data_IF_522397125762
#
_entry.id   IF_522397125762
#
_cell.length_a   1.000
_cell.length_b   1.000
_cell.length_c   1.000
_cell.angle_alpha   90.00
_cell.angle_beta   90.00
_cell.angle_gamma   90.00
#
_symmetry.space_group_name_H-M   'P 1'
#
loop_
_entity.id
_entity.type
_entity.pdbx_description
1 polymer ?
#
# COMPACT_ATOMS: atom_id res chain seq x y z
N UNK A 1 67.41 -17.37 -4.43
CA UNK A 1 66.60 -17.80 -3.48
C UNK A 1 65.74 -16.60 -5.07
N UNK A 2 65.01 -17.45 -6.39
CA UNK A 2 64.13 -17.06 -7.36
C UNK A 2 63.00 -16.97 -6.66
N UNK A 3 62.42 -15.82 -6.38
CA UNK A 3 60.81 -15.44 -5.83
C UNK A 3 59.82 -15.23 -7.08
N UNK A 4 59.93 -16.58 -7.96
CA UNK A 4 58.92 -16.67 -8.87
C UNK A 4 57.94 -16.16 -8.69
N UNK A 5 57.63 -14.68 -9.69
CA UNK A 5 56.47 -13.93 -9.32
C UNK A 5 55.39 -14.46 -9.95
N UNK A 6 53.91 -14.96 -9.15
CA UNK A 6 53.23 -15.59 -9.74
C UNK A 6 52.21 -14.33 -10.52
N UNK A 7 52.43 -14.56 -11.85
CA UNK A 7 51.23 -13.41 -12.47
C UNK A 7 49.92 -14.24 -12.27
N UNK A 8 48.84 -13.70 -11.28
CA UNK A 8 47.61 -13.84 -10.95
C UNK A 8 46.92 -12.76 -11.83
N UNK A 9 46.49 -14.29 -13.09
CA UNK A 9 45.97 -14.01 -14.61
C UNK A 9 44.63 -13.09 -14.00
N UNK A 10 44.38 -11.44 -13.75
CA UNK A 10 43.26 -10.70 -13.65
C UNK A 10 42.60 -11.56 -14.45
N UNK A 11 41.45 -12.43 -14.10
CA UNK A 11 40.01 -12.89 -14.34
C UNK A 11 39.46 -12.23 -14.89
N UNK A 12 38.96 -11.66 -16.44
CA UNK A 12 38.43 -10.10 -16.38
C UNK A 12 37.23 -9.93 -15.92
N UNK A 13 36.25 -9.04 -15.39
CA UNK A 13 35.23 -9.51 -14.64
C UNK A 13 34.30 -9.37 -15.68
N UNK A 14 33.88 -9.59 -17.11
CA UNK A 14 33.20 -10.25 -18.18
C UNK A 14 33.06 -11.46 -17.72
N UNK A 15 34.04 -12.46 -16.74
CA UNK A 15 34.64 -13.72 -16.77
C UNK A 15 33.84 -14.29 -15.69
N UNK A 16 33.18 -13.12 -14.49
CA UNK A 16 32.52 -13.26 -13.30
C UNK A 16 30.56 -13.23 -13.62
N UNK A 17 30.95 -12.44 -14.01
CA UNK A 17 29.20 -11.93 -14.25
C UNK A 17 28.55 -13.34 -15.07
N UNK A 18 29.49 -13.45 -16.24
CA UNK A 18 28.80 -15.08 -17.23
C UNK A 18 28.94 -16.02 -16.36
N UNK A 19 29.94 -16.39 -15.55
CA UNK A 19 30.01 -17.59 -14.62
C UNK A 19 28.08 -17.24 -13.89
N UNK A 20 27.85 -16.40 -12.67
CA UNK A 20 27.14 -15.95 -11.96
C UNK A 20 25.67 -16.22 -12.55
N UNK A 21 25.72 -15.57 -14.02
CA UNK A 21 24.51 -15.33 -14.90
C UNK A 21 24.25 -16.90 -15.03
N UNK A 22 25.44 -18.06 -16.00
CA UNK A 22 24.62 -19.29 -15.92
C UNK A 22 24.87 -20.29 -14.44
N UNK A 23 24.98 -19.59 -13.32
CA UNK A 23 24.73 -20.51 -12.23
C UNK A 23 23.30 -20.32 -11.64
N UNK A 24 22.90 -18.69 -12.17
CA UNK A 24 21.19 -18.37 -11.79
C UNK A 24 20.44 -19.09 -13.20
N UNK A 25 21.13 -19.23 -14.56
CA UNK A 25 20.11 -19.83 -15.37
C UNK A 25 20.20 -21.27 -14.82
N UNK A 26 21.16 -21.97 -14.43
CA UNK A 26 21.00 -23.54 -14.47
C UNK A 26 20.30 -23.30 -12.52
N UNK A 27 19.82 -22.42 -11.76
CA UNK A 27 19.77 -22.98 -10.74
C UNK A 27 17.99 -22.83 -11.33
N UNK A 28 17.58 -21.82 -11.96
CA UNK A 28 15.93 -21.61 -12.43
C UNK A 28 15.93 -22.93 -13.02
N UNK A 29 16.49 -23.66 -14.16
CA UNK A 29 16.03 -24.61 -14.87
C UNK A 29 15.79 -25.59 -14.13
N UNK A 30 16.54 -25.75 -12.76
CA UNK A 30 16.39 -27.11 -11.74
C UNK A 30 15.14 -26.68 -10.94
N UNK A 31 14.67 -26.03 -10.80
CA UNK A 31 13.75 -24.96 -10.38
C UNK A 31 12.52 -25.61 -10.92
N UNK A 32 12.46 -25.72 -12.29
CA UNK A 32 11.19 -25.55 -13.37
C UNK A 32 10.84 -24.36 -13.72
N UNK A 33 11.45 -22.93 -13.56
CA UNK A 33 10.91 -21.74 -13.53
C UNK A 33 10.85 -21.20 -15.43
N UNK A 34 11.55 -21.91 -16.31
CA UNK A 34 11.13 -21.50 -17.47
C UNK A 34 9.97 -21.91 -18.32
N UNK A 35 9.06 -20.97 -18.80
CA UNK A 35 7.79 -21.19 -18.78
C UNK A 35 7.96 -20.44 -20.60
N UNK A 36 7.95 -21.81 -21.60
CA UNK A 36 7.33 -20.69 -22.88
C UNK A 36 6.20 -19.55 -23.41
N UNK A 37 6.72 -18.45 -23.69
CA UNK A 37 5.70 -17.62 -23.85
C UNK A 37 6.18 -17.13 -25.50
N UNK A 38 5.29 -16.63 -26.52
CA UNK A 38 5.17 -16.40 -27.36
C UNK A 38 6.29 -15.01 -27.30
N UNK A 39 7.03 -14.17 -27.36
CA UNK A 39 7.86 -13.02 -27.74
C UNK A 39 7.18 -12.12 -28.93
N UNK A 40 6.64 -10.48 -28.45
CA UNK A 40 6.79 -10.12 -29.89
C UNK A 40 7.99 -8.84 -29.84
N UNK A 41 8.42 -8.56 -31.07
CA UNK A 41 9.43 -8.13 -31.45
C UNK A 41 9.30 -6.76 -31.89
N UNK A 42 9.78 -5.76 -31.50
CA UNK A 42 9.57 -4.26 -31.75
C UNK A 42 10.89 -3.92 -32.49
N UNK A 43 10.82 -3.32 -33.92
CA UNK A 43 11.66 -2.43 -34.36
C UNK A 43 11.40 -1.41 -34.49
N UNK A 44 11.88 0.06 -33.67
CA UNK A 44 12.02 1.31 -34.66
C UNK A 44 13.43 1.79 -35.07
N UNK A 45 13.29 2.13 -36.39
CA UNK A 45 14.58 2.87 -36.68
C UNK A 45 14.18 4.17 -37.49
N UNK A 46 15.00 4.85 -37.15
CA UNK A 46 15.40 6.05 -37.77
C UNK A 46 16.11 6.49 -38.95
N UNK A 47 15.95 6.56 -39.94
CA UNK A 47 16.31 6.54 -41.27
C UNK A 47 16.78 8.04 -41.43
N UNK A 48 18.03 8.42 -42.22
CA UNK A 48 18.22 9.98 -42.39
C UNK A 48 17.46 10.83 -42.84
N UNK A 49 16.24 10.48 -43.75
CA UNK A 49 15.42 10.81 -44.54
C UNK A 49 13.82 11.50 -43.08
N UNK A 50 14.59 11.71 -42.29
CA UNK A 50 12.99 11.99 -41.10
C UNK A 50 11.83 10.71 -40.90
N UNK A 51 12.43 9.75 -41.92
CA UNK A 51 11.54 8.52 -41.85
C UNK A 51 12.14 7.56 -40.67
N UNK A 52 10.59 7.49 -40.04
CA UNK A 52 10.76 6.06 -39.14
C UNK A 52 9.88 5.02 -39.13
N UNK A 53 10.64 3.98 -39.25
CA UNK A 53 9.77 2.83 -39.76
C UNK A 53 9.69 1.95 -38.60
N UNK A 54 8.91 1.76 -38.01
CA UNK A 54 8.17 0.83 -36.94
C UNK A 54 7.89 -0.61 -37.57
N UNK A 55 9.08 -1.89 -37.51
CA UNK A 55 8.28 -3.14 -37.15
C UNK A 55 8.04 -3.62 -36.45
N UNK A 56 6.71 -4.49 -36.70
CA UNK A 56 6.46 -5.58 -35.70
C UNK A 56 6.70 -7.32 -36.72
N UNK A 57 7.09 -8.24 -35.37
CA UNK A 57 7.88 -9.42 -35.76
C UNK A 57 7.07 -10.20 -34.16
N UNK A 58 7.04 -11.25 -35.13
CA UNK A 58 6.18 -12.56 -34.01
C UNK A 58 7.28 -13.61 -34.63
N UNK A 59 8.49 -14.02 -33.69
CA UNK A 59 9.13 -15.16 -34.06
C UNK A 59 8.64 -15.74 -32.83
N UNK A 60 8.93 -17.22 -33.29
CA UNK A 60 9.14 -18.29 -32.67
C UNK A 60 10.64 -18.60 -32.80
N UNK A 61 11.32 -17.82 -31.61
CA UNK A 61 13.26 -18.80 -31.56
C UNK A 61 12.47 -20.29 -32.04
N UNK A 62 13.72 -20.42 -32.56
CA UNK A 62 13.67 -21.75 -33.50
C UNK A 62 14.77 -22.82 -32.37
N UNK A 63 13.79 -23.83 -31.64
CA UNK A 63 14.18 -24.85 -30.49
C UNK A 63 15.53 -25.41 -30.24
N UNK A 64 16.04 -25.41 -31.36
CA UNK A 64 17.29 -26.62 -32.05
C UNK A 64 18.10 -25.86 -33.30
N UNK A 65 18.43 -24.57 -33.44
CA UNK A 65 18.96 -23.85 -34.47
C UNK A 65 19.80 -22.96 -33.65
N UNK A 66 20.53 -22.86 -33.33
CA UNK A 66 21.41 -22.13 -32.15
C UNK A 66 22.37 -20.88 -33.28
N UNK A 67 21.62 -21.05 -34.70
CA UNK A 67 22.37 -20.31 -35.92
C UNK A 67 21.39 -19.00 -36.33
N UNK A 68 20.16 -19.08 -35.79
CA UNK A 68 18.86 -18.23 -36.46
C UNK A 68 18.42 -16.98 -35.86
N UNK A 69 18.96 -16.93 -34.66
CA UNK A 69 18.68 -15.72 -33.62
C UNK A 69 19.38 -14.90 -34.20
N UNK A 70 20.91 -15.05 -34.56
CA UNK A 70 21.75 -13.62 -35.44
C UNK A 70 20.62 -13.74 -36.72
N UNK A 71 19.65 -13.90 -37.46
CA UNK A 71 19.10 -13.70 -38.56
C UNK A 71 17.97 -12.82 -38.50
N UNK A 72 17.05 -12.93 -37.25
CA UNK A 72 16.05 -12.30 -37.33
C UNK A 72 16.26 -10.42 -36.85
N UNK A 73 17.10 -10.19 -35.93
CA UNK A 73 18.55 -9.22 -35.64
C UNK A 73 19.64 -8.67 -36.78
N UNK A 74 19.57 -9.75 -37.40
CA UNK A 74 21.24 -9.77 -38.23
C UNK A 74 20.60 -9.84 -39.83
N UNK A 75 19.57 -10.19 -39.91
CA UNK A 75 18.79 -10.24 -41.72
C UNK A 75 19.27 -8.59 -42.25
N UNK A 76 19.14 -7.92 -41.67
CA UNK A 76 19.04 -6.34 -42.22
C UNK A 76 20.50 -5.62 -41.86
N UNK A 77 21.55 -6.49 -41.00
CA UNK A 77 22.91 -6.33 -41.26
C UNK A 77 23.89 -7.30 -42.69
N UNK A 78 22.53 -7.87 -43.35
CA UNK A 78 23.32 -9.04 -44.58
C UNK A 78 22.69 -8.47 -46.00
N UNK A 79 21.26 -8.07 -45.82
CA UNK A 79 20.70 -7.41 -47.38
C UNK A 79 21.29 -6.05 -46.84
N UNK A 80 21.97 -5.39 -46.54
CA UNK A 80 22.51 -4.03 -46.36
C UNK A 80 23.73 -3.84 -46.99
N UNK A 81 24.44 -5.19 -46.86
CA UNK A 81 25.83 -5.69 -47.99
C UNK A 81 25.75 -5.47 -49.47
N UNK A 82 24.66 -4.65 -49.65
CA UNK A 82 25.10 -3.79 -51.14
C UNK A 82 24.61 -2.99 -51.72
N UNK A 83 24.33 -1.96 -50.23
CA UNK A 83 23.96 -0.44 -49.90
C UNK A 83 25.11 0.26 -48.99
N UNK A 84 25.77 0.38 -49.28
CA UNK A 84 26.97 1.29 -48.21
C UNK A 84 25.78 2.11 -47.60
N UNK A 85 25.29 1.87 -46.68
CA UNK A 85 24.76 2.68 -46.16
C UNK A 85 26.04 2.82 -44.43
N UNK A 86 26.94 4.14 -44.65
CA UNK A 86 27.53 4.51 -43.70
C UNK A 86 26.97 4.35 -42.39
N UNK A 87 27.66 3.78 -41.24
CA UNK A 87 27.26 3.26 -40.44
C UNK A 87 27.00 4.29 -39.46
N UNK A 88 27.52 5.42 -39.82
CA UNK A 88 27.05 6.69 -38.73
C UNK A 88 25.98 7.42 -38.22
N UNK A 89 24.69 6.84 -38.61
CA UNK A 89 23.71 7.54 -38.54
C UNK A 89 22.18 7.26 -38.17
N UNK A 90 21.89 5.78 -38.28
CA UNK A 90 21.12 5.05 -37.93
C UNK A 90 20.72 4.84 -36.05
N UNK A 91 19.83 5.08 -35.64
CA UNK A 91 19.56 4.92 -34.43
C UNK A 91 18.44 3.49 -34.81
N UNK A 92 18.74 2.64 -33.62
CA UNK A 92 17.82 1.15 -33.78
C UNK A 92 17.36 0.90 -32.20
N UNK A 93 16.27 0.97 -31.76
CA UNK A 93 15.58 0.43 -30.96
C UNK A 93 14.78 -1.24 -31.15
N UNK A 94 15.44 -2.02 -30.18
CA UNK A 94 15.09 -3.30 -30.08
C UNK A 94 14.20 -3.40 -29.21
N UNK A 95 12.84 -3.97 -29.08
CA UNK A 95 11.98 -3.90 -28.01
C UNK A 95 11.89 -5.74 -28.08
N UNK A 96 12.06 -6.23 -27.04
CA UNK A 96 11.16 -7.95 -26.91
C UNK A 96 10.20 -7.71 -25.76
N UNK A 97 9.01 -8.06 -26.11
CA UNK A 97 7.95 -7.62 -25.52
C UNK A 97 6.80 -9.34 -24.88
N UNK A 98 7.06 -9.34 -24.16
CA UNK A 98 5.82 -10.50 -23.27
C UNK A 98 4.95 -10.13 -22.96
N UNK A 99 3.73 -9.91 -23.21
CA UNK A 99 2.46 -9.52 -22.77
C UNK A 99 1.63 -10.29 -21.85
N UNK A 100 2.27 -11.84 -21.40
CA UNK A 100 1.42 -12.53 -20.07
C UNK A 100 2.59 -13.01 -19.20
N UNK A 101 2.78 -12.34 -18.52
CA UNK A 101 4.13 -12.75 -17.34
C UNK A 101 2.95 -13.73 -16.56
N UNK A 102 3.52 -15.10 -16.10
CA UNK A 102 2.63 -15.74 -14.94
C UNK A 102 2.88 -14.81 -13.52
N UNK A 103 1.45 -15.33 -12.63
CA UNK A 103 1.39 -14.28 -11.77
C UNK A 103 2.53 -14.30 -10.69
N UNK A 104 3.32 -13.67 -9.94
CA UNK A 104 3.64 -13.08 -9.64
C UNK A 104 3.63 -13.89 -8.13
N UNK A 105 4.13 -15.15 -7.23
CA UNK A 105 3.74 -14.82 -5.49
C UNK A 105 5.33 -14.98 -5.02
N UNK A 106 4.94 -13.38 -4.00
CA UNK A 106 5.98 -12.75 -3.01
C UNK A 106 6.52 -13.84 -1.99
N UNK A 107 7.59 -13.86 -2.40
CA UNK A 107 8.81 -14.67 -1.81
C UNK A 107 9.60 -15.66 -2.65
N UNK A 108 8.13 -16.14 -4.05
CA UNK A 108 9.17 -17.23 -4.65
C UNK A 108 10.03 -16.52 -5.99
N UNK A 109 10.86 -16.86 -6.44
CA UNK A 109 11.32 -16.59 -7.63
C UNK A 109 10.59 -16.74 -8.87
N UNK A 110 10.57 -16.12 -10.14
CA UNK A 110 9.66 -15.79 -11.14
C UNK A 110 10.07 -17.07 -11.99
N UNK A 111 8.95 -17.04 -12.90
CA UNK A 111 9.18 -17.99 -13.73
C UNK A 111 9.28 -17.03 -14.99
N UNK A 112 10.61 -17.20 -15.61
CA UNK A 112 11.46 -16.73 -16.44
C UNK A 112 10.64 -17.25 -17.88
N UNK A 113 10.55 -15.96 -18.91
CA UNK A 113 9.20 -16.52 -20.04
C UNK A 113 10.03 -16.69 -21.23
N UNK A 114 10.67 -18.04 -20.94
CA UNK A 114 11.30 -18.58 -21.96
C UNK A 114 11.40 -20.09 -21.87
N UNK A 115 11.73 -20.51 -23.11
CA UNK A 115 11.72 -22.25 -23.07
C UNK A 115 13.18 -22.92 -22.19
N UNK A 116 14.50 -22.08 -22.22
CA UNK A 116 15.48 -22.97 -21.93
C UNK A 116 16.64 -21.97 -21.70
N UNK A 117 17.14 -22.32 -20.38
CA UNK A 117 18.76 -21.39 -20.61
C UNK A 117 19.49 -20.82 -21.27
N UNK A 118 19.36 -21.60 -22.38
CA UNK A 118 20.38 -21.94 -23.53
C UNK A 118 19.64 -20.31 -24.59
N UNK A 119 18.53 -20.49 -24.63
CA UNK A 119 17.40 -19.54 -25.37
C UNK A 119 17.54 -17.69 -24.89
N UNK A 120 17.36 -18.24 -23.35
CA UNK A 120 17.60 -16.65 -22.64
C UNK A 120 19.35 -16.26 -23.16
N UNK A 121 19.60 -16.86 -22.52
CA UNK A 121 21.54 -16.39 -22.50
C UNK A 121 22.03 -15.82 -23.96
N UNK A 122 21.09 -16.64 -25.55
CA UNK A 122 21.64 -16.28 -26.68
C UNK A 122 20.74 -14.70 -26.65
N UNK A 123 19.42 -14.80 -26.33
CA UNK A 123 18.64 -13.39 -26.46
C UNK A 123 19.34 -12.55 -25.43
N UNK A 124 19.68 -12.47 -24.28
CA UNK A 124 20.59 -12.10 -23.49
C UNK A 124 22.26 -11.16 -23.89
N UNK A 125 22.87 -12.03 -24.83
CA UNK A 125 23.99 -11.95 -25.57
C UNK A 125 23.74 -10.64 -26.83
N UNK A 126 22.83 -11.03 -27.08
CA UNK A 126 22.64 -10.76 -28.43
C UNK A 126 21.95 -9.02 -28.48
N UNK A 127 21.11 -8.89 -27.51
CA UNK A 127 20.67 -7.80 -26.64
C UNK A 127 21.71 -6.77 -25.99
N UNK A 128 22.31 -7.52 -25.75
CA UNK A 128 23.40 -6.95 -24.26
C UNK A 128 23.12 -6.60 -23.10
N UNK A 129 21.80 -7.39 -22.80
CA UNK A 129 21.32 -6.82 -21.24
C UNK A 129 21.67 -7.16 -20.01
N UNK A 130 21.42 -6.47 -19.35
CA UNK A 130 22.51 -6.49 -18.03
C UNK A 130 21.90 -7.72 -17.25
N UNK A 131 22.76 -8.25 -16.79
CA UNK A 131 22.52 -10.00 -15.92
C UNK A 131 22.40 -9.26 -14.75
N UNK A 132 22.18 -8.44 -14.21
CA UNK A 132 21.22 -7.60 -13.02
C UNK A 132 19.52 -8.08 -12.83
N UNK A 133 19.08 -8.13 -14.02
CA UNK A 133 18.37 -8.84 -14.29
C UNK A 133 17.28 -9.88 -13.58
N UNK A 134 18.47 -10.70 -13.41
CA UNK A 134 18.31 -12.29 -13.61
C UNK A 134 18.16 -12.69 -11.84
N UNK A 135 19.02 -11.41 -11.29
CA UNK A 135 18.93 -11.10 -9.53
C UNK A 135 17.95 -11.06 -9.25
N UNK A 136 16.89 -9.76 -10.01
CA UNK A 136 15.92 -9.23 -9.32
C UNK A 136 14.72 -10.50 -10.04
N UNK A 137 14.70 -10.78 -10.50
CA UNK A 137 13.76 -12.01 -11.03
C UNK A 137 13.84 -13.07 -9.66
N UNK A 138 14.63 -13.25 -8.80
CA UNK A 138 14.73 -14.49 -7.89
C UNK A 138 14.22 -14.35 -6.34
N UNK A 139 12.47 -13.07 -6.52
CA UNK A 139 11.70 -13.06 -5.59
C UNK A 139 12.10 -11.71 -4.96
N UNK A 140 13.27 -10.63 -5.57
CA UNK A 140 13.06 -9.36 -4.69
C UNK A 140 11.94 -8.56 -4.94
N UNK A 141 11.72 -7.75 -3.55
CA UNK A 141 11.12 -6.70 -4.08
C UNK A 141 10.95 -5.74 -4.59
N UNK A 142 10.29 -4.81 -5.16
CA UNK A 142 9.91 -3.87 -6.43
C UNK A 142 11.26 -2.88 -6.03
N UNK A 143 11.75 -2.84 -7.31
CA UNK A 143 13.21 -1.55 -7.18
C UNK A 143 13.46 -1.92 -8.82
N UNK A 144 14.45 -0.20 -8.59
CA UNK A 144 14.55 0.52 -9.78
C UNK A 144 15.95 0.45 -9.90
N UNK A 145 16.97 -0.27 -10.56
CA UNK A 145 18.63 0.01 -10.57
C UNK A 145 19.13 0.73 -12.25
N UNK A 146 19.99 1.53 -11.96
CA UNK A 146 20.66 1.58 -13.42
C UNK A 146 21.96 2.03 -12.73
N UNK A 147 23.10 1.60 -14.15
CA UNK A 147 24.29 1.53 -14.01
C UNK A 147 24.39 2.31 -15.35
N UNK A 148 26.18 3.30 -15.52
CA UNK A 148 26.44 3.79 -16.25
C UNK A 148 27.85 2.70 -16.99
N UNK A 149 28.24 2.17 -18.26
CA UNK A 149 29.03 1.51 -18.33
C UNK A 149 29.92 2.48 -18.70
N UNK A 150 31.33 2.60 -18.28
CA UNK A 150 32.54 3.51 -18.66
C UNK A 150 33.43 3.15 -19.33
N UNK A 151 33.86 3.28 -20.62
CA UNK A 151 35.13 2.38 -20.92
C UNK A 151 36.34 3.17 -20.88
N UNK A 152 37.38 3.17 -19.56
CA UNK A 152 38.50 4.24 -19.39
C UNK A 152 37.94 5.56 -19.16
N UNK A 153 39.12 6.02 -20.02
CA UNK A 153 38.84 7.93 -19.97
C UNK A 153 37.93 8.36 -20.63
N UNK A 154 37.21 8.00 -21.74
CA UNK A 154 36.23 8.43 -22.43
C UNK A 154 35.21 8.32 -22.40
N UNK A 155 34.61 8.57 -21.20
CA UNK A 155 33.35 8.46 -20.59
C UNK A 155 32.33 7.91 -20.74
N UNK A 156 30.89 7.79 -20.43
CA UNK A 156 30.00 6.81 -20.57
C UNK A 156 29.80 6.06 -22.04
N UNK A 157 30.20 4.92 -22.04
CA UNK A 157 29.86 4.75 -23.14
C UNK A 157 28.83 3.33 -23.66
N UNK A 158 28.33 3.09 -22.16
CA UNK A 158 26.97 2.80 -22.52
C UNK A 158 25.75 2.88 -20.91
N UNK A 159 24.56 2.65 -21.10
CA UNK A 159 23.57 2.39 -20.39
C UNK A 159 23.18 1.45 -19.80
N UNK A 160 22.90 1.27 -18.68
CA UNK A 160 21.93 -0.43 -18.56
C UNK A 160 20.98 0.24 -17.52
N UNK A 161 19.81 -0.17 -17.62
CA UNK A 161 19.15 -0.15 -16.32
C UNK A 161 17.45 -1.43 -16.22
N UNK A 162 17.34 -1.55 -15.08
CA UNK A 162 16.48 -2.85 -14.56
C UNK A 162 16.04 -2.02 -13.59
N UNK A 163 14.65 -2.69 -14.32
CA UNK A 163 13.28 -2.48 -13.37
C UNK A 163 12.08 -3.59 -13.06
N UNK A 164 11.46 -4.09 -11.54
CA UNK A 164 11.09 -4.77 -11.30
C UNK A 164 10.22 -4.01 -10.56
N UNK A 165 8.52 -4.26 -10.79
CA UNK A 165 8.24 -3.54 -10.20
C UNK A 165 6.99 -4.63 -9.94
N UNK A 166 6.61 -5.47 -8.62
CA UNK A 166 5.85 -6.03 -7.75
C UNK A 166 4.16 -4.83 -7.71
N UNK A 167 2.80 -5.40 -8.31
CA UNK A 167 1.83 -4.35 -8.15
C UNK A 167 0.44 -5.51 -8.19
N UNK A 168 -0.41 -5.20 -7.33
CA UNK A 168 -1.51 -6.22 -7.03
C UNK A 168 -2.10 -5.60 -8.42
N UNK A 169 -2.12 -4.55 -9.28
CA UNK A 169 -2.50 -4.65 -10.73
C UNK A 169 -2.03 -4.72 -11.86
N UNK A 170 -1.00 -5.51 -11.81
CA UNK A 170 -0.08 -6.12 -12.27
C UNK A 170 1.65 -5.99 -12.41
N UNK A 171 2.27 -6.85 -12.44
CA UNK A 171 3.64 -6.94 -11.93
C UNK A 171 4.31 -6.69 -13.39
N UNK A 172 4.97 -6.16 -13.75
CA UNK A 172 6.01 -5.95 -14.74
C UNK A 172 7.09 -6.00 -14.35
N UNK A 173 8.11 -6.04 -15.18
CA UNK A 173 9.86 -5.68 -15.33
C UNK A 173 10.23 -5.55 -16.62
N UNK A 174 11.29 -4.36 -16.92
CA UNK A 174 12.18 -4.15 -17.54
C UNK A 174 13.63 -4.32 -17.47
N UNK A 175 14.17 -4.95 -18.60
CA UNK A 175 16.03 -4.63 -18.68
C UNK A 175 16.17 -3.76 -19.48
N UNK A 176 17.21 -2.79 -20.01
CA UNK A 176 17.43 -2.33 -21.30
C UNK A 176 19.28 -1.68 -21.24
N UNK A 177 19.39 -1.97 -22.42
CA UNK A 177 20.57 -1.93 -22.41
C UNK A 177 21.07 -0.58 -23.40
N UNK A 178 21.88 0.47 -23.76
CA UNK A 178 22.09 1.42 -24.51
C UNK A 178 23.32 1.29 -24.70
N UNK A 179 23.81 1.59 -25.91
CA UNK A 179 25.51 1.38 -26.24
C UNK A 179 25.34 2.95 -26.96
N UNK A 180 26.56 3.80 -26.79
CA UNK A 180 26.73 4.95 -27.39
C UNK A 180 27.25 4.91 -28.58
N UNK A 181 28.18 4.16 -28.94
CA UNK A 181 28.98 4.01 -30.04
C UNK A 181 27.55 3.02 -31.28
N UNK A 182 26.90 2.11 -30.97
CA UNK A 182 26.57 1.32 -31.74
C UNK A 182 24.70 2.45 -31.92
N UNK A 183 24.57 3.33 -30.95
CA UNK A 183 23.17 3.97 -31.27
C UNK A 183 22.27 2.99 -30.94
N UNK A 184 22.45 1.64 -30.22
CA UNK A 184 21.44 1.16 -30.07
C UNK A 184 20.84 0.76 -28.78
N UNK A 185 19.38 0.99 -28.43
CA UNK A 185 19.21 0.77 -27.83
C UNK A 185 17.81 -0.63 -27.75
N UNK A 186 18.30 -1.71 -26.57
CA UNK A 186 17.92 -2.96 -26.60
C UNK A 186 17.10 -3.17 -25.18
N UNK A 187 15.61 -3.66 -25.49
CA UNK A 187 14.83 -3.41 -24.15
C UNK A 187 14.50 -4.54 -24.52
N UNK A 188 14.12 -5.55 -22.77
CA UNK A 188 13.60 -6.63 -22.65
C UNK A 188 12.36 -5.68 -21.77
N UNK A 189 11.23 -6.50 -22.00
CA UNK A 189 9.52 -6.05 -21.56
C UNK A 189 8.89 -6.82 -20.99
N UNK A 190 8.51 -7.33 -19.97
CA UNK A 190 7.12 -8.32 -19.88
C UNK A 190 6.70 -7.95 -18.77
N UNK A 191 5.22 -8.29 -19.02
CA UNK A 191 3.98 -7.47 -18.24
C UNK A 191 3.26 -8.71 -17.70
N UNK A 192 2.47 -8.45 -17.18
CA UNK A 192 1.47 -9.37 -16.53
C UNK A 192 0.05 -8.75 -17.30
N UNK A 193 -1.01 -9.95 -17.66
CA UNK A 193 -2.55 -9.39 -17.84
C UNK A 193 -2.82 -8.43 -17.27
N UNK A 194 -2.70 -7.71 -16.23
CA UNK A 194 -3.33 -6.96 -15.72
C UNK A 194 -2.32 -5.32 -16.07
N UNK A 195 -1.74 -5.32 -17.03
CA UNK A 195 -0.73 -3.74 -17.58
C UNK A 195 -1.56 -3.94 -18.91
N UNK A 196 -1.89 -3.02 -19.63
CA UNK A 196 -2.42 -2.96 -21.14
C UNK A 196 -1.10 -3.06 -22.03
N UNK A 197 -0.81 -3.98 -22.04
CA UNK A 197 0.26 -4.42 -23.37
C UNK A 197 -0.19 -2.94 -24.23
N UNK A 198 -1.46 -3.55 -25.24
CA UNK A 198 -2.07 -2.44 -26.00
C UNK A 198 -1.56 -0.84 -26.12
N UNK A 199 -1.95 -0.47 -25.27
CA UNK A 199 -1.73 0.98 -24.61
C UNK A 199 -0.46 1.61 -24.78
N UNK A 200 0.32 0.46 -24.53
CA UNK A 200 2.13 0.52 -24.27
C UNK A 200 2.70 0.47 -25.90
N UNK A 201 1.94 -0.53 -26.51
CA UNK A 201 2.29 -0.08 -27.81
C UNK A 201 2.06 0.44 -28.98
N UNK A 202 0.91 1.01 -28.88
CA UNK A 202 -0.01 2.31 -29.26
C UNK A 202 0.98 3.70 -29.04
N UNK A 203 1.19 3.91 -27.32
CA UNK A 203 1.90 4.97 -26.98
C UNK A 203 3.51 4.72 -27.55
N UNK A 204 4.17 3.36 -28.22
CA UNK A 204 5.42 3.64 -28.02
C UNK A 204 5.51 4.11 -29.89
N UNK A 205 4.23 3.67 -30.80
CA UNK A 205 4.05 3.76 -32.33
C UNK A 205 3.72 5.53 -32.29
N UNK A 206 3.11 5.70 -31.19
CA UNK A 206 2.54 7.49 -31.45
C UNK A 206 3.62 8.36 -31.17
N UNK A 207 4.88 7.47 -30.35
CA UNK A 207 6.07 8.34 -29.79
C UNK A 207 7.30 7.68 -30.78
N UNK A 208 7.35 7.36 -31.80
CA UNK A 208 8.27 6.49 -32.82
C UNK A 208 9.66 7.20 -32.89
N UNK A 209 9.06 8.94 -33.27
CA UNK A 209 10.03 9.92 -33.30
C UNK A 209 10.97 9.94 -31.99
N UNK A 210 10.71 9.89 -31.54
CA UNK A 210 11.44 10.07 -29.74
C UNK A 210 12.29 8.53 -29.63
N UNK A 211 12.23 7.28 -30.26
CA UNK A 211 12.49 5.90 -30.80
C UNK A 211 14.50 5.85 -30.24
N UNK A 212 15.40 6.90 -30.75
CA UNK A 212 16.11 7.06 -30.40
C UNK A 212 16.97 7.43 -29.37
N UNK A 213 16.04 7.63 -28.25
CA UNK A 213 16.24 7.97 -27.29
C UNK A 213 16.07 6.83 -26.11
N UNK A 214 17.35 6.23 -25.22
CA UNK A 214 17.01 5.37 -24.38
C UNK A 214 16.06 5.18 -23.22
N UNK A 215 15.83 6.39 -22.64
CA UNK A 215 14.78 6.84 -21.77
C UNK A 215 12.94 6.91 -21.84
N UNK A 216 12.83 6.69 -23.79
CA UNK A 216 11.32 6.67 -24.37
C UNK A 216 10.82 5.20 -23.71
N UNK A 217 10.93 3.88 -23.86
CA UNK A 217 10.15 2.86 -22.85
C UNK A 217 10.07 3.68 -21.28
N UNK A 218 11.23 3.34 -20.53
CA UNK A 218 11.00 3.85 -19.32
C UNK A 218 10.21 5.12 -19.11
N UNK A 219 10.11 6.07 -20.05
CA UNK A 219 8.96 7.13 -19.64
C UNK A 219 7.33 6.64 -20.18
N UNK A 220 6.94 6.33 -21.12
CA UNK A 220 6.22 5.21 -21.29
C UNK A 220 5.71 4.56 -20.35
N UNK A 221 6.11 3.96 -19.64
CA UNK A 221 5.95 2.76 -18.37
C UNK A 221 5.78 3.55 -17.01
N UNK A 222 6.80 4.73 -17.31
CA UNK A 222 6.14 5.53 -15.88
C UNK A 222 4.49 6.48 -16.09
N UNK A 223 4.69 7.17 -17.22
CA UNK A 223 3.30 7.51 -17.87
C UNK A 223 2.03 6.01 -17.14
N UNK A 224 2.14 4.71 -17.35
CA UNK A 224 1.13 3.82 -17.21
C UNK A 224 1.03 3.42 -16.08
N UNK A 225 2.23 3.73 -15.19
CA UNK A 225 2.05 3.68 -14.08
C UNK A 225 1.52 4.93 -13.13
N UNK A 226 1.56 5.81 -13.55
CA UNK A 226 0.53 6.97 -13.08
C UNK A 226 -0.84 6.79 -13.71
N UNK A 227 -1.17 6.03 -14.66
CA UNK A 227 -2.29 6.01 -15.02
C UNK A 227 -3.40 5.24 -13.70
N UNK A 228 -2.53 3.95 -13.78
CA UNK A 228 -2.97 2.54 -12.85
C UNK A 228 -3.24 3.58 -11.41
N UNK A 229 -1.98 4.20 -10.76
CA UNK A 229 -2.50 5.21 -9.93
C UNK A 229 -3.48 5.88 -9.71
N UNK A 230 -4.00 7.01 -10.56
CA UNK A 230 -4.80 7.68 -11.09
C UNK A 230 -6.11 6.54 -10.87
N UNK A 231 -6.40 5.94 -11.77
CA UNK A 231 -7.53 5.19 -11.83
C UNK A 231 -7.71 4.61 -10.13
N UNK A 232 -6.56 4.07 -10.07
CA UNK A 232 -6.95 2.81 -8.24
C UNK A 232 -7.41 3.74 -7.18
N UNK A 233 -6.55 5.24 -7.67
CA UNK A 233 -7.15 6.47 -6.30
C UNK A 233 -8.47 6.97 -6.45
N UNK A 234 -9.05 6.98 -7.87
CA UNK A 234 -10.61 7.27 -8.09
C UNK A 234 -11.61 6.04 -7.30
N UNK A 235 -11.48 5.01 -7.87
CA UNK A 235 -12.12 4.20 -7.13
C UNK A 235 -11.76 4.12 -5.64
N UNK A 236 -10.30 4.23 -5.07
CA UNK A 236 -10.58 4.69 -3.78
C UNK A 236 -11.27 5.58 -3.14
N UNK A 237 -11.14 6.73 -3.86
CA UNK A 237 -12.09 7.80 -3.29
C UNK A 237 -13.52 7.84 -3.14
N UNK A 238 -14.06 7.02 -4.53
CA UNK A 238 -15.46 6.80 -4.59
C UNK A 238 -15.81 5.73 -3.32
N UNK A 239 -15.43 4.55 -3.17
CA UNK A 239 -15.42 4.18 -1.60
C UNK A 239 -14.99 4.68 -0.31
N UNK A 240 -14.52 5.82 -0.21
CA UNK A 240 -14.30 6.76 0.88
C UNK A 240 -15.49 7.35 0.84
N UNK A 241 -15.76 8.11 -0.23
CA UNK A 241 -17.00 9.12 0.24
C UNK A 241 -18.17 8.52 -0.07
N UNK A 242 -18.63 7.06 -0.14
CA UNK A 242 -19.29 5.95 0.18
C UNK A 242 -19.98 5.60 1.21
N UNK A 243 -17.97 5.70 2.14
CA UNK A 243 -18.07 5.11 3.52
C UNK A 243 -18.33 6.61 4.55
N UNK A 244 -17.88 7.84 4.05
CA UNK A 244 -18.17 9.45 5.15
C UNK A 244 -19.20 9.39 4.74
N UNK A 245 -20.36 9.07 3.53
CA UNK A 245 -21.77 9.60 3.40
C UNK A 245 -22.41 8.49 4.05
N UNK A 246 -22.61 7.18 4.44
CA UNK A 246 -23.06 6.42 5.20
C UNK A 246 -22.87 6.47 6.81
N UNK A 247 -21.60 6.42 7.47
CA UNK A 247 -21.14 7.28 8.37
C UNK A 247 -22.35 8.44 9.11
N UNK A 248 -21.98 10.00 8.11
CA UNK A 248 -22.63 10.85 8.41
C UNK A 248 -24.01 10.57 8.30
N UNK A 249 -24.70 9.87 7.44
CA UNK A 249 -26.31 9.20 8.11
C UNK A 249 -26.54 8.24 9.52
N UNK A 250 -25.52 7.85 9.90
CA UNK A 250 -25.28 7.42 11.38
C UNK A 250 -25.16 8.17 12.29
N UNK A 251 -24.83 9.14 12.17
CA UNK A 251 -24.58 9.90 13.13
C UNK A 251 -25.61 10.79 13.17
N UNK A 252 -26.46 11.23 12.32
CA UNK A 252 -27.87 12.23 12.47
C UNK A 252 -29.26 11.18 13.07
N UNK A 253 -28.83 9.57 12.72
CA UNK A 253 -30.04 8.84 13.27
C UNK A 253 -29.87 8.91 14.71
N UNK A 254 -28.56 8.72 15.29
CA UNK A 254 -27.89 8.80 16.88
C UNK A 254 -28.07 9.98 17.50
N UNK A 255 -28.02 11.29 16.67
CA UNK A 255 -28.89 12.08 17.44
C UNK A 255 -30.12 12.73 17.47
N UNK A 256 -30.96 11.94 16.79
CA UNK A 256 -33.00 12.27 16.52
C UNK A 256 -33.35 11.05 17.56
N UNK A 257 -32.65 9.83 17.73
CA UNK A 257 -33.48 9.11 18.31
C UNK A 257 -34.21 9.12 19.94
N UNK A 258 -35.02 9.65 19.97
CA UNK A 258 -35.80 9.30 20.91
C UNK A 258 -37.15 8.41 21.32
N UNK A 259 -37.61 7.95 19.45
CA UNK A 259 -38.54 7.07 19.24
C UNK A 259 -38.63 6.24 18.14
N UNK A 260 -38.45 4.87 18.40
CA UNK A 260 -38.74 3.54 18.29
C UNK A 260 -37.64 2.38 18.04
N UNK A 261 -37.02 1.91 19.45
CA UNK A 261 -36.16 1.09 19.64
C UNK A 261 -35.87 -0.17 19.44
N UNK A 262 -36.75 -0.73 18.71
CA UNK A 262 -36.34 -2.24 18.57
C UNK A 262 -36.08 -2.81 16.81
N UNK A 263 -36.87 -1.78 15.38
CA UNK A 263 -37.04 -2.40 14.03
C UNK A 263 -35.53 -1.28 13.77
N UNK A 264 -35.63 -0.32 14.39
CA UNK A 264 -34.13 0.74 14.04
C UNK A 264 -32.86 -0.32 14.84
N UNK A 265 -32.74 -1.26 15.24
CA UNK A 265 -31.98 -2.04 16.15
C UNK A 265 -31.22 -2.92 14.65
N UNK A 266 -31.67 -3.62 14.00
CA UNK A 266 -31.65 -4.46 13.19
C UNK A 266 -30.90 -3.39 12.19
N UNK A 267 -31.71 -2.58 11.30
CA UNK A 267 -31.03 -1.84 10.49
C UNK A 267 -29.69 -1.16 10.56
N UNK A 268 -29.56 -0.78 11.80
CA UNK A 268 -28.34 -0.01 12.41
C UNK A 268 -27.43 -0.78 12.45
N UNK A 269 -27.31 -2.14 13.22
CA UNK A 269 -26.50 -3.36 12.99
C UNK A 269 -26.14 -3.70 11.47
N UNK A 270 -26.81 -3.54 10.36
CA UNK A 270 -26.26 -3.95 9.60
C UNK A 270 -25.83 -3.02 8.49
N UNK A 271 -26.19 -1.52 8.85
CA UNK A 271 -25.62 -0.24 8.89
C UNK A 271 -23.99 -0.34 9.13
N UNK A 272 -23.75 -0.33 10.34
CA UNK A 272 -22.80 -0.76 10.96
C UNK A 272 -21.56 -1.57 10.51
N UNK A 273 -22.23 -3.02 10.09
CA UNK A 273 -21.51 -4.10 9.52
C UNK A 273 -20.68 -3.59 7.83
N UNK A 274 -21.42 -3.19 7.13
CA UNK A 274 -21.68 -2.33 5.81
C UNK A 274 -20.26 -1.39 6.26
N UNK A 275 -20.08 -0.43 6.98
CA UNK A 275 -19.13 0.61 7.16
C UNK A 275 -17.56 0.06 7.88
N UNK A 276 -17.70 -1.36 8.62
CA UNK A 276 -16.37 -2.05 9.17
C UNK A 276 -15.86 -2.62 7.29
N UNK A 277 -16.94 -3.63 6.80
CA UNK A 277 -16.49 -4.19 5.42
C UNK A 277 -15.79 -3.17 4.66
N UNK A 278 -16.74 -1.47 4.38
CA UNK A 278 -16.06 -0.29 3.96
C UNK A 278 -14.41 0.05 4.49
N UNK A 279 -14.70 0.58 5.60
CA UNK A 279 -13.70 0.51 6.21
C UNK A 279 -12.45 -0.60 6.48
N UNK A 280 -12.27 -1.59 6.42
CA UNK A 280 -11.31 -2.70 5.98
C UNK A 280 -11.16 -2.64 4.36
N UNK A 281 -12.12 -2.63 3.96
CA UNK A 281 -11.58 -3.11 2.43
C UNK A 281 -10.96 -1.42 2.06
N UNK A 282 -10.77 -0.11 3.04
CA UNK A 282 -9.94 1.08 2.26
C UNK A 282 -8.94 0.96 3.38
N UNK A 283 -8.83 0.50 4.36
CA UNK A 283 -7.33 -0.01 4.93
C UNK A 283 -6.67 -1.08 4.10
N UNK A 284 -7.38 -2.46 3.80
CA UNK A 284 -6.49 -3.24 2.95
C UNK A 284 -5.76 -2.28 1.92
N UNK A 285 -6.42 -1.24 1.13
CA UNK A 285 -5.85 -0.46 0.51
C UNK A 285 -4.89 0.58 0.68
N UNK A 286 -4.43 0.72 1.79
CA UNK A 286 -3.50 1.68 2.45
C UNK A 286 -2.32 0.48 2.81
N UNK A 287 -2.75 -0.78 3.45
CA UNK A 287 -1.21 -1.42 3.55
C UNK A 287 -0.48 -1.28 2.32
N UNK A 288 -0.70 -1.59 1.14
CA UNK A 288 -0.76 -1.54 0.12
C UNK A 288 -0.02 -1.12 -0.12
N UNK A 289 0.37 0.91 0.29
CA UNK A 289 1.19 1.73 -0.63
C UNK A 289 2.56 2.29 -0.33
N UNK A 290 3.03 1.68 1.17
CA UNK A 290 4.13 2.27 1.88
C UNK A 290 5.61 1.48 0.62
N UNK A 291 5.41 0.88 0.57
CA UNK A 291 6.46 0.17 -0.45
C UNK A 291 6.77 0.57 -2.27
N UNK A 292 5.73 0.85 -2.61
CA UNK A 292 5.10 1.44 -3.73
C UNK A 292 6.15 2.99 -4.17
N UNK A 293 5.82 3.71 -2.87
CA UNK A 293 6.34 5.10 -3.14
C UNK A 293 7.87 5.07 -3.16
N UNK A 294 8.23 3.98 -2.40
CA UNK A 294 9.69 4.18 -2.65
C UNK A 294 10.28 3.48 -4.09
N UNK A 295 9.65 2.34 -3.82
CA UNK A 295 9.81 2.10 -5.47
C UNK A 295 9.69 3.17 -6.98
N UNK A 296 8.38 3.90 -6.75
CA UNK A 296 8.46 4.76 -7.41
C UNK A 296 9.32 6.33 -7.49
N UNK A 297 9.96 6.14 -6.33
CA UNK A 297 10.79 7.61 -6.05
C UNK A 297 12.39 6.95 -6.52
N UNK A 298 12.60 5.28 -6.74
CA UNK A 298 13.49 4.75 -6.61
C UNK A 298 13.33 4.62 -8.22
N UNK A 299 11.98 4.50 -9.06
CA UNK A 299 11.79 4.51 -10.71
C UNK A 299 12.19 5.64 -10.91
N UNK A 300 11.57 6.76 -10.68
CA UNK A 300 12.09 8.30 -10.69
C UNK A 300 13.44 8.29 -11.21
N UNK A 301 14.34 8.53 -9.96
CA UNK A 301 16.19 8.19 -9.49
C UNK A 301 16.36 7.87 -11.15
N UNK A 302 16.21 6.97 -11.14
CA UNK A 302 16.87 5.50 -12.37
C UNK A 302 16.50 6.32 -13.68
N UNK A 303 15.48 7.46 -14.05
CA UNK A 303 15.25 7.57 -15.36
C UNK A 303 15.91 9.03 -15.11
N UNK A 304 15.91 9.34 -14.16
CA UNK A 304 16.59 10.79 -14.34
C UNK A 304 18.11 10.64 -14.24
N UNK A 305 18.50 9.74 -13.97
CA UNK A 305 20.15 9.41 -14.17
C UNK A 305 20.13 9.00 -15.73
N UNK A 306 19.38 8.44 -16.23
CA UNK A 306 19.19 7.76 -18.09
C UNK A 306 19.53 9.37 -18.66
N UNK A 307 18.29 10.64 -17.70
CA UNK A 307 18.47 11.89 -18.94
C UNK A 307 20.13 12.38 -18.82
N UNK A 308 20.06 12.00 -17.64
CA UNK A 308 21.72 12.91 -17.38
C UNK A 308 23.00 12.10 -18.29
N UNK A 309 22.95 10.82 -18.29
CA UNK A 309 23.65 10.09 -19.33
C UNK A 309 23.75 10.54 -20.78
N UNK A 310 22.29 10.67 -21.11
CA UNK A 310 21.74 10.93 -22.39
C UNK A 310 22.15 12.52 -22.82
N UNK A 311 22.34 13.13 -22.01
CA UNK A 311 22.85 14.65 -22.21
C UNK A 311 24.29 14.49 -22.31
N UNK A 312 24.78 13.62 -21.54
CA UNK A 312 26.23 13.85 -21.70
C UNK A 312 27.40 13.39 -22.84
N UNK A 313 25.99 12.14 -23.47
CA UNK A 313 26.49 11.49 -24.63
C UNK A 313 26.01 12.60 -25.92
N UNK A 314 25.09 13.16 -25.82
CA UNK A 314 24.79 13.82 -26.89
C UNK A 314 26.01 15.18 -26.88
N UNK A 315 26.10 15.75 -25.85
CA UNK A 315 27.47 16.67 -25.57
C UNK A 315 28.86 16.02 -26.03
N UNK A 316 29.13 15.32 -25.75
CA UNK A 316 30.42 14.15 -26.77
C UNK A 316 30.37 14.17 -27.79
N UNK A 317 28.90 13.57 -28.45
CA UNK A 317 28.34 13.31 -29.48
C UNK A 317 29.29 14.89 -30.26
N UNK A 318 28.36 16.05 -29.78
CA UNK A 318 28.40 17.35 -30.96
C UNK A 318 29.70 17.41 -30.75
N UNK A 319 30.46 17.68 -29.74
CA UNK A 319 32.35 18.11 -29.47
C UNK A 319 32.91 17.62 -30.79
N UNK A 320 32.45 15.93 -31.21
CA UNK A 320 33.23 15.50 -31.97
C UNK A 320 32.59 15.86 -33.63
N UNK A 321 31.33 16.21 -33.87
CA UNK A 321 30.73 16.61 -35.14
C UNK A 321 30.76 17.82 -36.01
N UNK A 322 30.99 17.65 -37.07
CA UNK A 322 31.23 18.93 -37.82
C UNK A 322 29.60 19.28 -38.28
N UNK A 323 28.64 18.75 -37.93
CA UNK A 323 27.29 19.45 -38.34
C UNK A 323 26.15 19.36 -37.19
N UNK A 324 25.82 20.74 -36.77
CA UNK A 324 25.32 21.20 -35.93
C UNK A 324 23.79 21.07 -35.92
N UNK A 325 23.38 21.08 -37.02
CA UNK A 325 21.54 21.12 -37.05
C UNK A 325 20.97 18.98 -37.13
N UNK A 326 21.74 18.60 -36.88
CA UNK A 326 20.91 17.44 -36.87
C UNK A 326 20.66 17.38 -35.20
N UNK A 327 21.44 17.45 -34.67
CA UNK A 327 22.29 17.72 -32.82
C UNK A 327 20.73 18.47 -32.20
N UNK A 328 20.59 19.71 -33.76
CA UNK A 328 19.65 20.62 -32.28
C UNK A 328 18.55 19.62 -32.30
N UNK A 329 17.79 19.28 -33.25
CA UNK A 329 16.47 18.12 -33.44
C UNK A 329 16.00 17.07 -32.35
N UNK A 330 17.53 16.72 -32.02
CA UNK A 330 17.48 15.66 -31.04
C UNK A 330 17.88 15.91 -29.87
N UNK A 331 18.78 17.26 -29.56
CA UNK A 331 18.26 18.19 -28.16
C UNK A 331 16.84 18.79 -27.73
N UNK A 332 16.25 18.84 -28.58
CA UNK A 332 14.71 19.85 -28.66
C UNK A 332 13.56 18.01 -28.13
N UNK A 333 13.99 16.81 -28.71
CA UNK A 333 13.18 15.92 -28.78
C UNK A 333 13.54 15.24 -27.46
N UNK A 334 15.30 15.51 -26.92
CA UNK A 334 15.44 15.17 -25.39
C UNK A 334 14.64 16.19 -24.40
N UNK A 335 14.62 17.27 -24.77
CA UNK A 335 14.11 18.69 -23.81
C UNK A 335 12.72 17.83 -22.92
N UNK A 336 12.02 18.13 -24.73
CA UNK A 336 10.55 17.71 -24.74
C UNK A 336 10.09 16.37 -24.13
N UNK A 337 10.82 15.62 -24.00
CA UNK A 337 10.61 13.94 -23.26
C UNK A 337 10.80 13.92 -21.86
N UNK A 338 12.27 15.03 -21.42
CA UNK A 338 12.35 15.27 -20.09
C UNK A 338 11.41 16.08 -19.30
N UNK A 339 10.77 17.16 -19.99
CA UNK A 339 9.35 17.99 -19.32
C UNK A 339 8.46 17.42 -19.45
N UNK A 340 8.21 16.37 -19.83
CA UNK A 340 6.75 15.66 -20.07
C UNK A 340 6.86 14.25 -19.03
N UNK A 341 8.42 13.41 -18.78
CA UNK A 341 8.69 13.39 -17.80
C UNK A 341 8.94 13.90 -16.58
N UNK A 342 8.82 15.13 -16.10
CA UNK A 342 9.21 15.86 -15.20
C UNK A 342 7.51 16.30 -14.74
N UNK A 343 6.73 16.57 -15.91
CA UNK A 343 5.27 16.85 -15.70
C UNK A 343 4.43 15.75 -14.90
N UNK A 344 4.88 14.76 -15.62
CA UNK A 344 4.36 12.97 -14.94
C UNK A 344 4.81 12.88 -13.17
N UNK A 345 6.26 12.70 -13.41
CA UNK A 345 6.25 13.31 -11.99
C UNK A 345 5.93 14.25 -10.89
N UNK A 346 5.89 15.45 -11.10
CA UNK A 346 5.01 16.67 -10.75
C UNK A 346 3.81 15.99 -10.43
N UNK A 347 2.85 14.72 -11.07
CA UNK A 347 1.43 14.73 -11.00
C UNK A 347 1.47 13.54 -10.27
N UNK A 348 2.22 12.79 -10.09
CA UNK A 348 2.80 11.36 -9.19
C UNK A 348 3.14 12.03 -7.52
N UNK A 349 3.41 12.79 -7.57
CA UNK A 349 3.91 13.58 -6.19
C UNK A 349 2.48 14.46 -5.50
N UNK A 350 1.88 15.03 -6.56
CA UNK A 350 0.43 15.04 -5.91
C UNK A 350 -0.47 14.15 -6.06
N UNK A 351 -0.50 12.89 -7.02
CA UNK A 351 -1.22 11.94 -6.14
C UNK A 351 -0.46 11.48 -5.01
N UNK A 352 0.55 11.14 -4.59
CA UNK A 352 1.68 10.48 -3.43
C UNK A 352 0.61 11.39 -2.24
N UNK A 353 1.23 12.58 -2.34
CA UNK A 353 0.22 13.75 -1.41
C UNK A 353 -1.26 13.57 -0.82
N UNK A 354 -2.31 13.41 -2.12
CA UNK A 354 -3.38 13.47 -1.39
C UNK A 354 -3.61 12.07 -1.47
N UNK A 355 -2.61 10.81 -1.50
CA UNK A 355 -3.08 9.24 -0.82
C UNK A 355 -2.94 9.64 0.87
N UNK A 356 -2.09 10.51 1.25
CA UNK A 356 -2.02 10.65 2.48
C UNK A 356 -3.05 11.46 3.45
N UNK A 357 -3.36 12.46 2.29
CA UNK A 357 -4.65 13.12 2.65
C UNK A 357 -6.02 11.88 3.40
N UNK A 358 -5.78 11.01 2.04
CA UNK A 358 -6.82 9.50 2.14
C UNK A 358 -6.18 8.88 3.55
N UNK A 359 -5.56 8.78 3.56
CA UNK A 359 -5.23 8.03 4.91
C UNK A 359 -5.55 8.82 6.22
N UNK A 360 -5.34 9.75 6.11
CA UNK A 360 -5.51 10.52 7.73
C UNK A 360 -7.61 10.63 7.71
N UNK A 361 -7.76 10.31 6.46
CA UNK A 361 -9.60 10.43 6.43
C UNK A 361 -9.88 9.43 6.69
N UNK A 362 -9.32 8.10 6.27
CA UNK A 362 -9.64 7.07 6.96
C UNK A 362 -9.95 6.28 8.25
N UNK A 363 -8.37 7.33 8.79
CA UNK A 363 -8.52 6.98 10.38
C UNK A 363 -9.49 7.35 10.85
N UNK A 364 -9.90 9.03 10.42
CA UNK A 364 -10.47 10.11 11.36
C UNK A 364 -11.94 9.02 11.38
N UNK A 365 -12.62 8.56 9.95
CA UNK A 365 -13.43 7.94 10.45
C UNK A 365 -13.72 6.28 10.96
N UNK A 366 -12.23 6.01 11.15
CA UNK A 366 -12.59 4.94 11.75
C UNK A 366 -12.63 5.29 13.39
N UNK A 367 -11.86 6.55 14.45
CA UNK A 367 -12.12 6.59 15.22
C UNK A 367 -13.92 7.41 15.26
N UNK A 368 -13.99 7.77 14.67
CA UNK A 368 -15.86 8.20 14.71
C UNK A 368 -16.63 7.19 14.06
N UNK A 369 -16.36 5.73 14.12
CA UNK A 369 -16.92 4.44 14.37
C UNK A 369 -17.12 4.53 15.77
N UNK A 370 -15.29 3.89 15.82
CA UNK A 370 -14.96 3.51 17.11
C UNK A 370 -16.06 4.39 18.39
N UNK A 371 -15.85 5.67 18.23
CA UNK A 371 -16.81 6.33 19.48
C UNK A 371 -18.34 6.24 18.85
N UNK A 372 -18.83 6.42 18.05
CA UNK A 372 -19.86 5.67 18.25
C UNK A 372 -20.67 4.05 18.67
N UNK A 373 -19.67 3.32 18.27
CA UNK A 373 -19.84 2.08 18.67
C UNK A 373 -19.83 1.97 20.71
N UNK A 374 -18.56 2.63 21.03
CA UNK A 374 -18.39 2.84 22.81
C UNK A 374 -19.77 3.61 22.91
N UNK A 375 -20.42 4.77 22.80
CA UNK A 375 -21.47 5.31 22.38
C UNK A 375 -22.94 4.72 22.62
N UNK A 376 -22.96 3.71 21.89
CA UNK A 376 -24.00 2.79 22.00
C UNK A 376 -23.72 2.06 22.86
N UNK A 377 -22.71 1.47 23.41
CA UNK A 377 -22.87 0.55 24.58
C UNK A 377 -22.77 1.21 25.78
N UNK A 378 -22.52 1.82 26.09
CA UNK A 378 -22.81 3.23 27.47
C UNK A 378 -24.30 3.43 27.75
N UNK A 379 -24.80 3.66 26.42
CA UNK A 379 -26.32 4.07 26.61
C UNK A 379 -27.19 2.79 27.41
N UNK A 380 -26.87 1.75 26.70
CA UNK A 380 -27.99 0.61 27.96
C UNK A 380 -27.40 0.53 29.19
N UNK A 381 -26.03 0.94 29.26
CA UNK A 381 -25.40 0.18 30.90
C UNK A 381 -25.92 1.70 31.97
N UNK A 382 -26.19 2.91 31.22
CA UNK A 382 -26.39 4.05 31.45
C UNK A 382 -27.70 4.10 32.02
N UNK A 383 -28.70 3.62 31.18
CA UNK A 383 -30.26 3.25 31.33
C UNK A 383 -30.60 2.27 32.51
N UNK A 384 -29.92 1.49 32.90
CA UNK A 384 -29.77 0.21 33.46
C UNK A 384 -29.48 0.51 34.93
N UNK A 385 -28.10 1.58 34.89
CA UNK A 385 -27.87 2.13 36.06
C UNK A 385 -28.63 3.14 36.73
N UNK A 386 -29.24 3.83 36.09
CA UNK A 386 -30.93 4.87 36.16
C UNK A 386 -31.41 4.07 36.61
N UNK A 387 -31.98 2.85 36.28
CA UNK A 387 -33.11 1.97 36.57
C UNK A 387 -32.96 1.23 37.66
N UNK A 388 -31.43 1.25 37.77
CA UNK A 388 -30.99 0.07 39.56
C UNK A 388 -31.61 1.29 40.22
N UNK A 389 -30.29 2.58 40.21
CA UNK A 389 -30.84 3.98 41.47
C UNK A 389 -32.26 3.90 41.58
N UNK A 390 -33.21 3.81 40.65
CA UNK A 390 -34.60 4.20 41.14
C UNK A 390 -34.88 3.38 42.05
N UNK A 391 -34.83 1.91 41.47
CA UNK A 391 -35.42 0.54 42.10
C UNK A 391 -34.83 0.95 43.74
N UNK A 392 -33.45 1.09 43.82
CA UNK A 392 -32.83 1.16 45.00
C UNK A 392 -33.28 2.62 45.92
N UNK A 393 -33.76 2.97 45.25
CA UNK A 393 -34.83 4.40 46.04
C UNK A 393 -35.98 3.77 46.87
N UNK A 394 -36.47 3.20 45.45
CA UNK A 394 -38.12 2.37 45.53
C UNK A 394 -37.95 1.68 46.64
N UNK A 395 -36.72 0.35 47.40
CA UNK A 395 -36.31 -0.14 47.90
C UNK A 395 -36.75 0.16 49.00
N UNK A 396 -35.73 1.52 49.06
CA UNK A 396 -35.61 2.13 50.20
C UNK A 396 -36.43 3.29 51.23
N UNK A 397 -37.49 3.25 50.19
CA UNK A 397 -39.12 4.07 50.65
C UNK A 397 -39.74 2.72 51.18
N UNK A 398 -39.88 1.58 50.83
CA UNK A 398 -40.03 0.25 51.31
C UNK A 398 -39.67 -0.06 52.72
N UNK A 399 -38.44 -0.24 52.42
CA UNK A 399 -37.81 -0.38 53.62
C UNK A 399 -38.17 0.97 54.89
N UNK A 400 -38.30 1.59 54.57
CA UNK A 400 -38.25 3.40 55.83
C UNK A 400 -40.35 2.64 55.83
N UNK A 401 -40.69 2.96 55.29
CA UNK A 401 -42.59 2.40 55.81
C UNK A 401 -42.33 0.72 56.26
N UNK A 402 -41.58 -0.21 55.97
CA UNK A 402 -41.74 -1.34 56.85
C UNK A 402 -41.23 -0.93 58.45
N UNK A 403 -40.06 -0.30 58.79
CA UNK A 403 -40.19 0.27 59.76
C UNK A 403 -40.30 1.24 60.88
N UNK A 404 -41.74 2.15 60.58
CA UNK A 404 -42.65 2.86 60.87
C UNK A 404 -43.84 1.76 61.08
N UNK A 405 -44.34 0.86 60.15
CA UNK A 405 -45.22 0.32 60.72
C UNK A 405 -45.16 -0.62 61.15
N UNK A 406 -43.82 -1.54 61.03
CA UNK A 406 -43.83 -2.85 62.44
C UNK A 406 -43.98 -2.48 63.50
N UNK A 407 -43.10 -1.73 63.83
CA UNK A 407 -42.91 -1.18 65.70
C UNK A 407 -44.68 -0.73 66.05
N UNK A 408 -45.62 0.14 65.00
CA UNK A 408 -46.59 0.92 65.36
C UNK A 408 -47.62 -0.75 65.41
N UNK A 409 -47.69 -1.60 64.21
CA UNK A 409 -48.91 -2.76 64.68
C UNK A 409 -48.70 -3.68 65.66
N UNK A 410 -47.07 -3.93 65.60
CA UNK A 410 -46.89 -4.67 67.34
C UNK A 410 -47.33 -4.06 68.48
N UNK A 411 -46.67 -2.54 68.80
CA UNK A 411 -47.48 -1.83 70.14
C UNK A 411 -49.41 -2.31 70.03
N UNK A 412 -49.95 -1.86 68.74
CA UNK A 412 -51.14 -2.11 68.56
C UNK A 412 -51.82 -3.34 69.04
N UNK A 413 -51.09 -4.31 68.70
CA UNK A 413 -51.22 -6.12 68.77
C UNK A 413 -51.32 -5.98 70.27
N UNK A 414 -50.38 -5.70 71.27
CA UNK A 414 -50.13 -5.84 72.39
C UNK A 414 -51.24 -5.01 72.94
N UNK A 415 -51.77 -3.76 72.69
CA UNK A 415 -52.84 -3.01 73.29
C UNK A 415 -54.04 -3.91 72.56
N UNK A 416 -54.16 -4.37 72.07
CA UNK A 416 -55.23 -5.08 71.35
C UNK A 416 -55.95 -6.70 72.11
N UNK A 417 -54.63 -7.24 72.86
CA UNK A 417 -54.61 -8.51 74.12
C UNK A 417 -56.00 -7.85 74.76
N UNK A 418 -57.16 -8.09 74.14
CA UNK A 418 -58.59 -8.39 75.48
C UNK A 418 -59.07 -8.66 76.80
N UNK A 419 -57.60 -8.04 77.31
CA UNK A 419 -57.54 -8.01 78.77
C UNK A 419 -57.81 -6.27 79.43
N UNK A 420 -57.41 -5.73 78.79
CA UNK A 420 -57.78 -4.27 78.81
C UNK A 420 -58.93 -3.54 78.82
N UNK A 421 -59.91 -4.48 79.91
CA UNK A 421 -61.08 -3.63 79.93
C UNK A 421 -61.06 -2.96 81.03
N UNK A 422 -60.28 -2.15 82.05
CA UNK A 422 -60.46 -1.60 82.85
C UNK A 422 -59.66 0.24 82.80
N UNK A 423 -59.61 0.77 81.49
CA UNK A 423 -59.56 2.08 81.05
C UNK A 423 -60.88 2.89 80.04
N UNK A 424 -60.85 4.14 80.88
CA UNK A 424 -62.23 4.84 79.85
C UNK A 424 -61.32 4.85 78.95
N UNK A 425 -61.71 4.93 76.94
CA UNK A 425 -61.18 4.50 75.93
C UNK A 425 -60.01 5.63 75.05
N UNK A 426 -60.68 6.94 76.35
CA UNK A 426 -59.40 7.92 75.79
C UNK A 426 -58.07 8.40 76.61
N UNK A 427 -57.91 7.63 77.64
CA UNK A 427 -57.22 7.62 78.83
C UNK A 427 -55.84 6.43 78.34
N UNK A 428 -56.60 5.28 77.48
CA UNK A 428 -55.88 4.21 76.74
C UNK A 428 -55.19 5.07 75.48
N UNK A 429 -55.98 5.90 74.70
CA UNK A 429 -55.47 5.92 73.37
C UNK A 429 -54.16 7.36 74.00
N UNK A 430 -54.35 7.77 75.12
CA UNK A 430 -53.38 8.70 75.48
C UNK A 430 -52.14 8.04 76.16
N UNK A 431 -52.07 7.07 76.53
CA UNK A 431 -51.01 6.37 77.17
C UNK A 431 -50.18 5.38 75.40
N UNK A 432 -51.32 5.00 74.29
CA UNK A 432 -50.81 4.34 73.51
C UNK A 432 -49.95 5.29 72.13
N UNK A 433 -50.35 6.62 72.36
CA UNK A 433 -50.23 7.82 71.85
C UNK A 433 -48.67 8.01 72.26
N UNK A 434 -48.59 8.47 73.43
CA UNK A 434 -47.09 8.81 74.50
C UNK A 434 -46.06 7.90 74.47
N UNK A 435 -46.65 6.23 73.89
CA UNK A 435 -45.45 5.31 74.26
C UNK A 435 -45.18 4.90 72.52
N UNK A 436 -46.09 5.24 71.69
CA UNK A 436 -45.63 4.77 70.11
C UNK A 436 -44.89 6.22 69.47
N UNK A 437 -44.97 6.65 69.94
CA UNK A 437 -44.81 8.05 69.39
C UNK A 437 -43.57 7.99 69.14
N UNK A 438 -42.86 7.95 70.95
CA UNK A 438 -41.58 8.61 71.29
C UNK A 438 -40.96 7.12 70.46
N UNK A 439 -41.40 5.81 70.79
CA UNK A 439 -40.57 4.68 70.08
C UNK A 439 -40.52 4.77 68.14
N UNK A 440 -41.33 5.35 68.07
CA UNK A 440 -41.12 5.14 66.44
C UNK A 440 -40.11 6.75 66.00
N UNK A 441 -40.21 7.61 66.98
CA UNK A 441 -39.17 8.51 67.07
C UNK A 441 -37.61 8.11 67.19
N UNK A 442 -37.49 6.94 68.03
CA UNK A 442 -35.98 6.89 68.58
C UNK A 442 -35.87 5.77 67.24
N UNK A 443 -36.78 5.03 66.86
CA UNK A 443 -36.52 4.23 65.65
C UNK A 443 -36.05 4.70 64.65
N UNK A 444 -36.83 5.77 64.54
CA UNK A 444 -36.51 6.67 62.98
C UNK A 444 -35.11 7.71 63.40
N UNK A 445 -34.84 7.63 64.13
CA UNK A 445 -33.54 8.50 64.72
C UNK A 445 -32.39 7.70 64.66
N UNK A 446 -32.42 6.46 65.21
CA UNK A 446 -31.61 4.58 64.96
C UNK A 446 -31.58 4.76 63.60
N UNK A 447 -32.31 4.51 62.68
CA UNK A 447 -32.32 4.27 61.04
C UNK A 447 -31.82 5.44 60.56
N UNK A 448 -31.56 6.78 60.92
CA UNK A 448 -30.98 7.73 60.35
C UNK A 448 -29.57 8.39 60.18
N UNK A 449 -29.53 7.92 61.76
CA UNK A 449 -28.15 8.13 61.94
C UNK A 449 -27.00 7.09 61.40
N UNK A 450 -27.89 5.42 61.37
CA UNK A 450 -26.87 4.34 60.99
C UNK A 450 -26.80 4.75 59.46
N UNK A 451 -27.60 5.09 58.79
CA UNK A 451 -26.94 5.61 57.50
C UNK A 451 -25.92 6.50 57.50
N UNK A 452 -25.70 8.18 58.03
CA UNK A 452 -24.77 8.47 58.46
C UNK A 452 -23.56 7.96 58.27
N UNK A 453 -23.74 6.68 59.60
CA UNK A 453 -22.27 6.37 60.18
C UNK A 453 -21.89 5.76 58.63
N UNK A 454 -22.66 5.10 58.53
CA UNK A 454 -22.49 3.97 57.16
C UNK A 454 -21.79 4.44 55.33
N UNK A 455 -22.41 5.80 55.87
CA UNK A 455 -21.65 6.57 54.83
C UNK A 455 -19.96 7.30 54.79
N UNK A 456 -20.40 7.61 56.29
CA UNK A 456 -18.76 8.33 57.34
C UNK A 456 -17.56 6.60 57.18
N UNK A 457 -18.31 5.48 57.10
CA UNK A 457 -17.01 4.91 57.30
C UNK A 457 -16.52 4.27 55.57
N UNK A 458 -17.56 3.75 54.89
CA UNK A 458 -17.81 4.27 53.12
C UNK A 458 -16.51 5.21 52.98
N UNK A 459 -16.69 6.23 53.20
CA UNK A 459 -15.51 7.27 52.85
C UNK A 459 -14.05 7.32 52.90
N UNK A 460 -13.82 6.61 54.85
CA UNK A 460 -13.20 6.09 54.89
C UNK A 460 -11.94 4.73 54.15
N UNK A 461 -12.97 3.94 53.93
CA UNK A 461 -12.29 2.86 53.58
C UNK A 461 -11.80 3.17 51.86
N UNK A 462 -12.89 3.37 51.38
CA UNK A 462 -12.41 4.41 49.81
C UNK A 462 -11.37 5.31 49.93
N UNK A 463 -10.81 5.74 50.71
CA UNK A 463 -9.46 6.87 50.96
C UNK A 463 -8.57 6.05 51.13
N UNK A 464 -8.52 4.71 52.01
CA UNK A 464 -7.51 3.46 51.97
C UNK A 464 -7.02 3.05 51.02
N UNK A 465 -7.99 2.53 50.23
CA UNK A 465 -7.92 1.74 49.04
C UNK A 465 -7.91 2.67 47.54
N UNK A 466 -7.48 3.93 47.20
CA UNK A 466 -7.42 4.86 46.29
C UNK A 466 -5.85 5.35 46.37
N UNK A 467 -5.45 5.49 47.56
CA UNK A 467 -4.07 5.61 47.76
C UNK A 467 -2.97 5.00 47.65
N UNK A 468 -3.58 3.24 47.38
CA UNK A 468 -2.28 2.53 47.74
C UNK A 468 -2.31 2.19 45.52
N UNK A 469 -3.06 2.35 44.69
CA UNK A 469 -3.06 2.65 43.13
C UNK A 469 -1.95 3.50 42.35
N UNK A 470 -2.20 4.50 43.33
CA UNK A 470 -1.43 6.23 42.90
C UNK A 470 0.30 5.58 43.19
N UNK A 471 0.90 5.16 44.28
CA UNK A 471 1.73 4.83 44.40
C UNK A 471 2.81 4.26 43.72
N UNK A 472 1.96 2.95 42.90
CA UNK A 472 2.25 2.01 42.07
C UNK A 472 2.77 2.48 40.48
N UNK A 473 2.45 3.56 40.02
CA UNK A 473 2.09 4.10 38.36
C UNK A 473 3.39 5.30 38.60
N UNK A 474 3.91 5.94 39.65
CA UNK A 474 4.73 6.82 39.55
C UNK A 474 6.33 6.18 40.11
N UNK A 475 6.62 4.88 40.02
CA UNK A 475 7.88 4.16 39.55
C UNK A 475 8.28 3.77 38.44
N UNK A 476 7.25 3.83 37.27
CA UNK A 476 7.41 2.94 36.48
C UNK A 476 8.28 3.76 35.44
N UNK A 477 8.25 4.76 35.12
CA UNK A 477 9.53 5.78 34.05
C UNK A 477 10.73 6.52 34.62
N UNK A 478 11.69 5.70 34.90
CA UNK A 478 12.72 5.77 34.36
C UNK A 478 12.96 4.30 33.50
#
# INVERSE_FOLDING_TARGET
MTLKRVDKARESPSSIAAKLRERLLTAAAREGRFEYQRPEHHLVRKRRAGETSHAVSYSRLPTHEQQLFPKIFAFDLHEETNIAISPAAAFSLRCVLHRSRPQHASGKADMLPFENPSTMTALWDGLALPSSYLHLANGYLSTAQSHEIQDGDEGATGFALTVYSLSKQGDWSMALSHNSHTRSTSVFWSLQDGVDADTLVNDLCDFQEYGWHPMLLPCIMFASVLRMATERRQSIKARLQTLEKTMARINTYSADSNIAEVFEQRHFSQELKQLFELLQSCRHDQGSREGRYDFWRSFHTVIKSGFEYTKQFMQAQIAHAARAQDYDHAFAQHEDLQEWFTLTWIQLESIMARDQDHNTRVDNVSDMLYNLVQQRDIRPQSRIARASQRDSQDMKFIALLGSIFLPASLIATIFNVSEFVFIEGAALFGVYVGITVPFVAVMLILCTTREELGSWFGRRIYRRAGGASDENVEKGHN
#
